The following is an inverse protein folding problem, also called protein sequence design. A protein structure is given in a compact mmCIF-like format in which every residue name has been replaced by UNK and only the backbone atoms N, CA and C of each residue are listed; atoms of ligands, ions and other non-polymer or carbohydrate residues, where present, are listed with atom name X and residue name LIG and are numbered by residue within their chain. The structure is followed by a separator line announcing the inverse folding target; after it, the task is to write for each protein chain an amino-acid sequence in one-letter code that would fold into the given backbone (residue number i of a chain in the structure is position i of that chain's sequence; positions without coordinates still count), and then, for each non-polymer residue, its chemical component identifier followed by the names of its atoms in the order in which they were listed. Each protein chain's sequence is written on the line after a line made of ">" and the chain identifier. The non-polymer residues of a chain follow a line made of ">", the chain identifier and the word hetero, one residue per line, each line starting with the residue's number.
data_IF_362289279329
#
_entry.id   IF_362289279329
#
_cell.length_a   1.000
_cell.length_b   1.000
_cell.length_c   1.000
_cell.angle_alpha   90.00
_cell.angle_beta   90.00
_cell.angle_gamma   90.00
#
_symmetry.space_group_name_H-M   'P 1'
#
loop_
_entity.id
_entity.type
_entity.pdbx_description
1 polymer ?
#
# COMPACT_ATOMS: atom_id res chain seq x y z
N UNK A 1 -26.83 5.79 -15.23
CA UNK A 1 -26.13 5.46 -13.83
C UNK A 1 -25.15 6.57 -14.16
N UNK A 2 -24.88 6.85 -13.20
CA UNK A 2 -23.50 8.18 -12.71
C UNK A 2 -22.84 7.08 -11.98
N UNK A 3 -21.48 8.11 -11.99
CA UNK A 3 -20.03 7.61 -11.26
C UNK A 3 -20.43 6.44 -10.18
N UNK A 4 -21.20 6.92 -8.61
CA UNK A 4 -21.25 7.16 -7.74
C UNK A 4 -22.12 5.79 -7.75
N UNK A 5 -23.43 5.70 -8.63
CA UNK A 5 -24.06 4.44 -8.70
C UNK A 5 -23.38 3.57 -9.45
N UNK A 6 -22.27 3.90 -10.29
CA UNK A 6 -21.47 2.35 -11.41
C UNK A 6 -20.67 2.16 -9.95
N UNK A 7 -20.04 2.45 -9.34
CA UNK A 7 -18.97 2.05 -8.11
C UNK A 7 -20.06 1.38 -7.03
N UNK A 8 -20.82 2.00 -6.76
CA UNK A 8 -22.02 1.37 -5.89
C UNK A 8 -22.46 -0.39 -6.32
N UNK A 9 -22.64 0.12 -7.82
CA UNK A 9 -22.80 -1.88 -8.22
C UNK A 9 -21.83 -2.50 -8.22
N UNK A 10 -20.67 -2.41 -8.38
CA UNK A 10 -19.69 -3.06 -8.39
C UNK A 10 -19.64 -3.14 -6.83
N UNK A 11 -19.35 -2.47 -5.90
CA UNK A 11 -19.16 -2.82 -4.29
C UNK A 11 -20.45 -4.09 -3.89
N UNK A 12 -21.93 -3.59 -4.41
CA UNK A 12 -22.93 -4.37 -3.67
C UNK A 12 -22.88 -6.24 -4.84
N UNK A 13 -21.65 -6.04 -5.87
CA UNK A 13 -21.49 -7.23 -6.76
C UNK A 13 -20.10 -7.83 -6.41
N UNK A 14 -19.14 -7.51 -5.36
CA UNK A 14 -18.20 -7.97 -4.87
C UNK A 14 -16.73 -8.00 -5.65
N UNK A 15 -17.04 -6.82 -6.88
CA UNK A 15 -16.51 -7.09 -8.46
C UNK A 15 -16.84 -7.75 -9.07
N UNK A 16 -17.96 -8.91 -9.06
CA UNK A 16 -17.69 -10.02 -9.71
C UNK A 16 -18.25 -9.75 -11.61
N UNK A 17 -18.50 -8.81 -12.09
CA UNK A 17 -18.71 -8.05 -12.74
C UNK A 17 -17.63 -7.30 -13.29
N UNK A 18 -16.75 -6.59 -12.58
CA UNK A 18 -15.69 -5.97 -12.69
C UNK A 18 -14.49 -6.70 -13.27
N UNK A 19 -13.89 -8.17 -12.24
CA UNK A 19 -13.06 -8.99 -12.64
C UNK A 19 -13.27 -9.77 -14.45
N UNK A 20 -14.41 -10.21 -14.66
CA UNK A 20 -14.98 -10.75 -15.46
C UNK A 20 -14.94 -9.30 -17.31
N UNK A 21 -14.70 -8.07 -16.88
CA UNK A 21 -14.61 -6.85 -17.84
C UNK A 21 -13.44 -6.93 -19.03
N UNK A 22 -13.30 -7.02 -19.39
CA UNK A 22 -12.15 -5.81 -20.84
C UNK A 22 -11.20 -5.48 -19.91
N UNK A 23 -9.73 -5.32 -20.24
CA UNK A 23 -9.02 -3.99 -19.93
C UNK A 23 -9.42 -2.64 -20.36
N UNK A 24 -10.13 -2.46 -21.85
CA UNK A 24 -10.30 -1.41 -22.72
C UNK A 24 -11.83 -0.62 -21.97
N UNK A 25 -12.13 -1.67 -20.96
CA UNK A 25 -13.75 -1.31 -20.37
C UNK A 25 -13.12 -0.98 -19.00
N UNK A 26 -12.42 -1.33 -18.44
CA UNK A 26 -11.78 -1.52 -16.88
C UNK A 26 -10.74 0.34 -17.19
N UNK A 27 -10.58 0.45 -17.91
CA UNK A 27 -9.59 1.80 -18.41
C UNK A 27 -10.62 2.54 -18.64
N UNK A 28 -11.64 2.70 -19.83
CA UNK A 28 -12.24 3.64 -19.59
C UNK A 28 -13.09 3.86 -18.55
N UNK A 29 -13.61 3.39 -17.65
CA UNK A 29 -14.27 3.71 -16.25
C UNK A 29 -13.31 4.51 -15.41
N UNK A 30 -12.17 3.93 -15.60
CA UNK A 30 -11.14 4.57 -14.65
C UNK A 30 -10.66 5.74 -14.96
N UNK A 31 -10.81 6.56 -16.59
CA UNK A 31 -10.36 7.50 -17.00
C UNK A 31 -11.78 8.25 -16.77
N UNK A 32 -13.15 7.91 -16.90
CA UNK A 32 -14.53 8.24 -16.59
C UNK A 32 -14.56 9.02 -14.92
N UNK A 33 -13.83 8.31 -14.00
CA UNK A 33 -14.22 8.07 -12.40
C UNK A 33 -12.96 9.87 -12.46
N UNK A 34 -11.56 9.33 -13.36
CA UNK A 34 -10.65 10.75 -12.64
C UNK A 34 -11.77 11.76 -13.55
N UNK A 35 -11.95 11.69 -14.72
CA UNK A 35 -12.50 12.97 -15.07
C UNK A 35 -14.40 13.72 -14.22
N UNK A 36 -14.58 12.69 -13.67
CA UNK A 36 -15.63 13.13 -12.99
C UNK A 36 -15.53 13.66 -11.45
N UNK A 37 -14.03 13.37 -10.99
CA UNK A 37 -13.78 13.59 -9.69
C UNK A 37 -13.42 15.45 -9.74
N UNK A 38 -13.25 15.90 -11.12
CA UNK A 38 -12.68 17.06 -11.37
C UNK A 38 -13.41 18.47 -10.91
N UNK A 39 -14.86 18.06 -11.18
CA UNK A 39 -15.91 18.54 -10.67
C UNK A 39 -16.70 18.17 -9.70
N UNK A 40 -16.61 16.79 -8.85
CA UNK A 40 -17.36 16.53 -8.13
C UNK A 40 -16.59 15.19 -7.01
N UNK A 41 -15.44 15.86 -7.11
CA UNK A 41 -14.40 15.32 -6.09
C UNK A 41 -15.17 15.17 -4.30
N UNK A 42 -16.09 16.08 -3.37
CA UNK A 42 -16.43 15.47 -2.73
C UNK A 42 -17.30 14.46 -2.57
N UNK A 43 -18.12 14.15 -3.56
CA UNK A 43 -19.27 12.79 -4.20
C UNK A 43 -17.96 11.53 -4.02
N UNK A 44 -17.11 11.85 -4.68
CA UNK A 44 -16.15 10.74 -4.30
C UNK A 44 -14.89 10.59 -3.14
N UNK A 45 -14.42 11.53 -2.53
CA UNK A 45 -14.48 11.65 -0.90
C UNK A 45 -15.39 11.11 0.13
N UNK A 46 -16.44 11.33 0.02
CA UNK A 46 -17.73 11.01 1.00
C UNK A 46 -17.79 9.14 0.48
N UNK A 47 -18.03 9.03 -0.75
CA UNK A 47 -17.63 7.50 -1.29
C UNK A 47 -16.62 6.73 -0.86
N UNK A 48 -15.29 6.72 -0.87
CA UNK A 48 -14.63 6.11 0.01
C UNK A 48 -14.56 6.02 1.47
N UNK A 49 -14.84 7.54 2.17
CA UNK A 49 -15.25 7.23 3.51
C UNK A 49 -15.85 6.70 4.20
N UNK A 50 -17.39 6.14 3.44
CA UNK A 50 -18.28 5.24 3.93
C UNK A 50 -17.83 3.78 3.59
N UNK A 51 -17.16 3.72 3.01
CA UNK A 51 -16.45 1.57 2.48
C UNK A 51 -15.75 1.58 3.25
N UNK A 52 -15.75 0.43 4.14
CA UNK A 52 -15.27 -0.26 4.89
C UNK A 52 -14.17 -1.40 3.56
N UNK A 53 -12.65 -1.54 3.86
CA UNK A 53 -12.13 -2.22 2.83
C UNK A 53 -12.19 -3.48 2.89
N UNK A 54 -12.56 -4.53 1.95
CA UNK A 54 -12.59 -6.18 2.27
C UNK A 54 -11.87 -6.36 0.53
N UNK A 55 -11.43 -7.73 0.51
CA UNK A 55 -10.68 -8.53 -0.74
C UNK A 55 -11.21 -7.53 -2.00
N UNK A 56 -13.15 -7.96 -2.25
CA UNK A 56 -13.54 -7.41 -3.25
C UNK A 56 -13.93 -5.92 -3.11
N UNK A 57 -13.29 -4.67 -2.80
CA UNK A 57 -13.83 -3.55 -2.36
C UNK A 57 -13.54 -2.66 -4.09
N UNK A 58 -14.45 -1.58 -4.00
CA UNK A 58 -14.76 -0.78 -5.19
C UNK A 58 -13.46 0.09 -5.07
N UNK A 59 -13.04 0.70 -3.63
CA UNK A 59 -11.91 1.59 -3.35
C UNK A 59 -10.70 1.52 -4.24
N UNK A 60 -10.49 -0.02 -4.92
CA UNK A 60 -9.54 -0.20 -5.55
C UNK A 60 -9.87 0.18 -7.09
N UNK A 61 -10.89 0.37 -7.71
CA UNK A 61 -11.38 1.73 -8.65
C UNK A 61 -10.86 2.55 -8.78
N UNK A 62 -11.02 3.37 -7.53
CA UNK A 62 -11.05 4.31 -7.12
C UNK A 62 -9.81 5.11 -7.07
N UNK A 63 -9.11 4.05 -6.63
CA UNK A 63 -7.61 4.39 -6.16
C UNK A 63 -6.57 4.33 -7.63
N UNK A 64 -6.86 3.16 -8.10
CA UNK A 64 -6.27 3.14 -9.62
C UNK A 64 -6.63 4.18 -10.47
N UNK A 65 -7.82 4.39 -10.51
CA UNK A 65 -8.32 5.19 -11.10
C UNK A 65 -7.66 6.85 -10.88
N UNK A 66 -7.65 7.36 -9.75
CA UNK A 66 -7.38 8.63 -9.23
C UNK A 66 -5.53 8.91 -9.73
N UNK A 67 -4.75 7.83 -8.76
CA UNK A 67 -3.42 7.40 -9.35
C UNK A 67 -2.99 7.85 -10.58
N UNK A 68 -3.70 6.36 -11.52
CA UNK A 68 -3.11 6.45 -13.09
C UNK A 68 -3.30 7.45 -13.90
N UNK A 69 -4.99 8.30 -13.48
CA UNK A 69 -5.51 9.35 -13.94
C UNK A 69 -5.35 10.62 -13.40
N UNK A 70 -5.18 11.28 -12.06
CA UNK A 70 -5.26 12.45 -11.58
C UNK A 70 -3.95 12.86 -10.61
N UNK A 71 -3.22 13.69 -11.01
CA UNK A 71 -2.52 14.19 -10.46
C UNK A 71 -3.24 15.09 -8.75
N UNK A 72 -3.91 15.98 -9.13
CA UNK A 72 -4.67 16.95 -8.11
C UNK A 72 -4.89 16.17 -7.07
N UNK A 73 -5.26 14.67 -7.15
CA UNK A 73 -5.95 13.64 -5.83
C UNK A 73 -5.24 12.98 -5.28
N UNK A 74 -3.27 13.47 -5.68
CA UNK A 74 -2.58 12.39 -4.82
C UNK A 74 -2.48 12.61 -3.14
N UNK A 75 -2.71 14.16 -2.96
CA UNK A 75 -3.28 14.13 -1.04
C UNK A 75 -4.30 13.25 -0.60
N UNK A 76 -5.09 13.29 -1.59
CA UNK A 76 -6.21 12.62 -1.06
C UNK A 76 -6.27 10.81 -0.56
N UNK A 77 -5.22 10.66 -1.89
CA UNK A 77 -4.86 8.86 -1.73
C UNK A 77 -3.97 8.76 -0.53
N UNK A 78 -2.96 9.78 -0.12
CA UNK A 78 -2.37 9.57 0.85
C UNK A 78 -3.06 9.95 2.23
N UNK A 79 -4.49 10.61 1.93
CA UNK A 79 -5.21 10.46 3.40
C UNK A 79 -6.05 9.26 3.38
N UNK A 80 -6.25 8.38 2.23
CA UNK A 80 -6.86 6.84 1.94
C UNK A 80 -5.96 6.13 2.30
N UNK A 81 -4.36 6.64 2.20
CA UNK A 81 -3.56 5.44 3.23
C UNK A 81 -3.89 5.39 4.40
N UNK A 82 -3.62 6.67 4.89
CA UNK A 82 -3.39 7.24 6.38
C UNK A 82 -4.58 6.12 6.65
N UNK A 83 -5.60 6.60 6.22
CA UNK A 83 -7.36 5.95 7.02
C UNK A 83 -7.14 4.83 7.01
N UNK A 84 -6.89 4.00 5.69
CA UNK A 84 -7.09 2.09 5.91
C UNK A 84 -5.85 2.10 7.08
N UNK A 85 -5.09 2.35 6.82
CA UNK A 85 -3.63 1.63 7.57
C UNK A 85 -4.27 1.98 9.35
N UNK A 86 -4.92 2.79 9.33
CA UNK A 86 -5.13 3.27 11.23
C UNK A 86 -6.43 2.18 11.31
N UNK A 87 -7.36 2.10 10.10
CA UNK A 87 -8.36 0.82 10.48
C UNK A 87 -7.85 -0.07 10.53
N UNK A 88 -7.05 -0.60 9.82
CA UNK A 88 -6.48 -1.88 10.38
C UNK A 88 -5.50 -2.59 11.64
N UNK A 89 -4.57 -0.98 12.00
CA UNK A 89 -3.91 -1.01 13.40
C UNK A 89 -4.99 -1.30 14.50
N UNK A 90 -5.97 -0.27 14.18
CA UNK A 90 -6.98 -0.52 15.60
C UNK A 90 -8.43 -1.57 15.58
N UNK A 91 -8.06 -3.10 14.43
CA UNK A 91 -8.74 -3.43 14.23
C UNK A 91 -10.40 -3.69 13.61
N UNK A 92 -10.39 -2.38 12.96
CA UNK A 92 -11.54 -2.35 12.38
C UNK A 92 -11.85 -2.85 11.04
N UNK A 93 -10.94 -3.38 11.04
CA UNK A 93 -10.33 -4.46 9.57
C UNK A 93 -10.11 -5.37 9.38
N UNK A 94 -10.07 -6.38 8.37
CA UNK A 94 -8.80 -7.18 8.74
C UNK A 94 -7.47 -6.89 8.08
N UNK A 95 -6.45 -7.65 8.43
CA UNK A 95 -5.06 -7.08 8.19
C UNK A 95 -5.22 -6.97 6.45
N UNK A 96 -5.66 -8.26 6.06
CA UNK A 96 -5.63 -8.89 4.64
C UNK A 96 -6.18 -7.73 3.84
N UNK A 97 -6.57 -7.01 4.17
CA UNK A 97 -7.63 -6.00 3.66
C UNK A 97 -6.42 -4.92 3.20
N UNK A 98 -5.52 -4.47 3.75
CA UNK A 98 -4.08 -3.76 3.43
C UNK A 98 -4.10 -3.87 2.17
N UNK A 99 -4.20 -4.77 1.43
CA UNK A 99 -3.51 -4.88 0.18
C UNK A 99 -4.19 -4.02 -0.96
N UNK A 100 -5.51 -3.28 -0.76
CA UNK A 100 -6.29 -2.81 -1.94
C UNK A 100 -5.25 -1.62 -1.61
N UNK A 101 -4.47 -0.86 -0.71
CA UNK A 101 -3.45 -0.30 -1.06
C UNK A 101 -2.73 -0.15 -1.73
N UNK A 102 -2.51 -1.85 -2.61
CA UNK A 102 -1.28 -2.20 -3.83
C UNK A 102 -2.18 -1.94 -4.71
N UNK A 103 -3.13 -1.02 -5.12
CA UNK A 103 -3.96 -0.67 -6.38
C UNK A 103 -4.00 0.58 -6.33
N UNK A 104 -3.37 1.33 -5.54
CA UNK A 104 -2.66 2.54 -5.77
C UNK A 104 -1.10 3.00 -7.12
N UNK A 105 -1.20 3.32 -7.93
CA UNK A 105 -0.08 3.58 -8.86
C UNK A 105 0.87 4.67 -8.16
N UNK A 106 1.91 4.26 -7.24
CA UNK A 106 3.04 4.60 -6.86
C UNK A 106 4.30 5.69 -7.35
N UNK A 107 4.24 4.88 -8.56
CA UNK A 107 5.05 4.99 -9.57
C UNK A 107 4.54 6.48 -10.33
N UNK A 108 3.56 6.65 -10.61
CA UNK A 108 2.74 7.93 -10.69
C UNK A 108 2.98 8.73 -10.05
N UNK A 109 2.69 8.09 -8.55
CA UNK A 109 2.88 9.40 -7.18
C UNK A 109 4.63 10.16 -7.36
N UNK A 110 5.53 9.01 -7.61
CA UNK A 110 6.93 8.65 -7.24
C UNK A 110 7.39 10.05 -8.49
N UNK A 111 7.01 9.84 -9.55
CA UNK A 111 7.96 10.90 -10.71
C UNK A 111 7.17 12.10 -10.75
N UNK A 112 5.49 12.54 -10.17
CA UNK A 112 4.71 13.66 -10.32
C UNK A 112 4.70 14.81 -9.01
N UNK A 113 4.86 13.44 -7.64
CA UNK A 113 4.52 14.09 -6.57
C UNK A 113 5.50 13.58 -5.36
N UNK A 114 6.72 13.53 -5.68
CA UNK A 114 7.50 13.11 -4.97
C UNK A 114 7.55 13.16 -3.45
N UNK A 115 7.00 14.51 -3.20
CA UNK A 115 6.79 15.07 -1.74
C UNK A 115 5.51 14.34 -1.37
N UNK A 116 4.93 14.01 -2.02
CA UNK A 116 3.31 13.13 -1.34
C UNK A 116 3.94 11.81 -1.17
N UNK A 117 5.06 11.04 -2.04
CA UNK A 117 5.67 10.02 -2.02
C UNK A 117 6.42 9.68 -1.08
N UNK A 118 7.18 10.24 -0.43
CA UNK A 118 8.00 10.61 0.99
C UNK A 118 7.22 10.51 1.60
N UNK A 119 6.08 11.20 1.81
CA UNK A 119 5.00 11.15 3.44
C UNK A 119 4.60 10.06 3.49
N UNK A 120 4.02 9.35 1.70
CA UNK A 120 3.44 8.12 2.25
C UNK A 120 4.59 7.43 2.81
N UNK A 121 5.92 7.07 2.31
CA UNK A 121 6.62 6.36 2.87
C UNK A 121 6.75 6.43 4.10
N UNK A 122 7.19 8.05 4.53
CA UNK A 122 6.94 7.68 5.87
C UNK A 122 6.47 7.78 6.71
N UNK A 123 5.26 7.63 6.46
CA UNK A 123 4.10 7.29 7.10
C UNK A 123 3.49 5.89 7.25
N UNK A 124 3.98 4.96 6.35
CA UNK A 124 3.90 3.52 6.05
C UNK A 124 4.85 2.64 7.10
N UNK A 125 6.41 3.60 6.44
CA UNK A 125 7.14 2.67 7.88
C UNK A 125 7.10 2.98 9.43
N UNK A 126 6.82 4.24 9.59
CA UNK A 126 7.07 4.59 10.75
C UNK A 126 5.51 4.18 11.79
N UNK A 127 4.36 3.63 10.91
CA UNK A 127 3.49 2.35 11.62
C UNK A 127 4.09 0.85 11.85
N UNK A 128 5.31 0.23 11.10
CA UNK A 128 5.90 -0.29 11.38
C UNK A 128 6.31 -0.65 13.29
N UNK A 129 5.80 -0.73 13.95
CA UNK A 129 6.13 -0.84 15.24
C UNK A 129 6.16 -2.68 16.21
N UNK A 130 6.89 -2.54 16.30
CA UNK A 130 7.31 -4.18 16.84
C UNK A 130 6.36 -3.98 18.54
N UNK A 131 5.52 -3.10 18.63
CA UNK A 131 4.07 -3.11 19.44
C UNK A 131 2.92 -3.68 18.63
N UNK A 132 2.86 -4.11 17.46
CA UNK A 132 1.39 -3.82 16.95
C UNK A 132 1.75 -5.11 16.04
N UNK A 133 0.44 -6.04 15.93
CA UNK A 133 0.11 -7.54 15.33
C UNK A 133 1.16 -7.83 14.92
N UNK A 134 1.43 -9.56 14.76
CA UNK A 134 2.46 -9.88 13.53
C UNK A 134 1.41 -9.66 12.18
N UNK A 135 0.07 -10.23 11.92
CA UNK A 135 -0.40 -10.20 10.90
C UNK A 135 -0.44 -8.75 10.54
N UNK A 136 -0.74 -7.84 11.15
CA UNK A 136 -0.33 -6.54 10.68
C UNK A 136 0.49 -5.74 9.93
N UNK A 137 1.88 -6.39 10.58
CA UNK A 137 3.08 -6.05 10.52
C UNK A 137 3.25 -6.80 8.81
N UNK A 138 3.05 -8.09 8.37
CA UNK A 138 3.34 -8.68 7.60
C UNK A 138 2.48 -7.94 6.32
N UNK A 139 1.61 -7.56 6.21
CA UNK A 139 0.65 -7.11 5.77
C UNK A 139 1.07 -5.68 4.91
N UNK A 140 0.99 -4.74 6.36
CA UNK A 140 2.03 -3.43 5.85
C UNK A 140 3.30 -3.63 5.40
N UNK A 141 4.29 -4.66 5.28
CA UNK A 141 5.67 -4.73 5.05
C UNK A 141 5.53 -5.48 3.26
N UNK A 142 4.15 -5.94 2.92
CA UNK A 142 3.58 -6.46 1.80
C UNK A 142 3.31 -5.05 0.89
N UNK A 143 2.48 -3.82 1.77
CA UNK A 143 2.11 -2.85 0.65
C UNK A 143 3.57 -2.06 0.65
N UNK A 144 4.22 -2.26 1.65
CA UNK A 144 5.39 -1.47 1.71
C UNK A 144 6.37 -1.76 0.98
N UNK A 145 6.71 -2.91 0.36
CA UNK A 145 7.83 -3.71 -0.69
C UNK A 145 6.67 -3.16 -1.76
N UNK A 146 5.54 -3.46 -2.26
CA UNK A 146 4.77 -2.82 -3.43
C UNK A 146 5.48 -1.52 -3.82
N UNK A 147 5.53 -0.55 -2.91
CA UNK A 147 5.56 1.37 -2.96
C UNK A 147 7.08 1.04 -2.57
N UNK A 148 7.82 0.31 -2.90
CA UNK A 148 9.34 0.97 -2.95
C UNK A 148 9.80 0.64 -4.65
N UNK A 149 9.73 1.89 -5.09
CA UNK A 149 10.45 1.62 -6.21
C UNK A 149 11.59 1.13 -6.13
N UNK A 150 12.16 0.85 -7.09
CA UNK A 150 13.91 0.32 -7.53
C UNK A 150 14.33 1.97 -7.93
N UNK A 151 14.51 2.64 -6.43
CA UNK A 151 15.71 3.62 -6.95
C UNK A 151 16.78 3.12 -7.66
N UNK A 152 17.00 4.32 -9.03
CA UNK A 152 18.16 3.98 -9.31
C UNK A 152 19.25 4.35 -9.25
N UNK A 153 20.58 4.43 -8.85
CA UNK A 153 22.00 4.69 -8.38
C UNK A 153 21.71 6.39 -8.26
N UNK A 154 21.28 6.87 -9.17
CA UNK A 154 21.60 8.43 -9.24
C UNK A 154 20.02 9.14 -8.36
N UNK A 155 19.21 8.86 -8.02
CA UNK A 155 17.78 9.27 -7.10
C UNK A 155 18.30 9.09 -6.15
N UNK A 156 19.38 9.43 -5.52
CA UNK A 156 19.53 10.14 -3.88
C UNK A 156 18.30 10.62 -3.10
N UNK A 157 17.32 9.84 -3.16
CA UNK A 157 15.82 10.03 -2.37
C UNK A 157 16.91 9.93 -0.57
N UNK A 158 17.19 10.87 0.21
CA UNK A 158 17.87 11.15 1.34
C UNK A 158 17.07 10.53 2.76
N UNK A 159 15.78 10.55 2.61
CA UNK A 159 14.80 9.93 3.30
C UNK A 159 14.82 7.84 3.36
N UNK A 160 15.07 7.35 2.20
CA UNK A 160 15.78 6.53 2.06
C UNK A 160 16.15 5.13 2.96
N UNK A 161 17.04 5.64 3.90
CA UNK A 161 17.34 5.08 5.28
C UNK A 161 16.71 5.20 6.13
N UNK A 162 15.74 6.22 6.49
CA UNK A 162 14.30 6.57 7.18
C UNK A 162 13.59 5.44 7.06
N UNK A 163 13.25 4.53 5.58
CA UNK A 163 12.72 3.99 5.35
C UNK A 163 12.75 2.05 5.78
N UNK A 164 14.01 2.29 5.49
CA UNK A 164 14.63 1.33 5.23
C UNK A 164 14.93 0.37 6.40
N UNK A 165 15.68 1.46 7.80
CA UNK A 165 15.70 0.82 9.34
C UNK A 165 14.61 0.59 10.39
N UNK A 166 13.79 0.45 10.23
CA UNK A 166 12.55 0.19 10.92
C UNK A 166 12.56 -1.42 9.92
N UNK A 167 12.81 -1.65 8.81
CA UNK A 167 12.43 -2.84 8.20
C UNK A 167 13.45 -3.63 8.77
N UNK A 168 14.98 -3.19 9.01
CA UNK A 168 16.41 -3.76 9.05
C UNK A 168 15.69 -4.39 11.48
N UNK A 169 15.40 -3.44 11.78
CA UNK A 169 14.86 -3.49 13.09
C UNK A 169 13.89 -4.94 13.31
N UNK A 170 12.82 -4.90 12.77
CA UNK A 170 11.66 -6.28 12.03
C UNK A 170 12.78 -7.17 12.36
N UNK A 171 13.80 -7.05 10.64
CA UNK A 171 14.26 -8.70 10.51
C UNK A 171 15.38 -8.94 11.39
N UNK A 172 15.47 -8.22 12.53
CA UNK A 172 16.75 -8.42 13.39
C UNK A 172 15.90 -9.03 14.75
N UNK A 173 14.89 -8.52 14.89
CA UNK A 173 14.40 -8.52 16.79
C UNK A 173 12.79 -8.67 16.99
N UNK A 174 12.08 -9.10 15.47
CA UNK A 174 10.33 -9.52 15.75
C UNK A 174 10.74 -11.00 16.06
N UNK A 175 9.07 -11.75 15.43
CA UNK A 175 9.19 -13.13 15.52
C UNK A 175 9.24 -13.23 14.04
N UNK A 176 9.66 -15.06 13.92
CA UNK A 176 10.09 -15.37 12.76
C UNK A 176 9.56 -15.56 11.35
N UNK A 177 7.54 -14.85 11.23
CA UNK A 177 7.31 -14.63 10.28
C UNK A 177 7.50 -13.53 9.86
N UNK A 178 7.56 -12.64 10.83
CA UNK A 178 7.61 -10.97 10.32
C UNK A 178 9.49 -10.99 9.92
N UNK A 179 9.87 -11.72 10.57
CA UNK A 179 11.28 -11.45 10.17
C UNK A 179 11.77 -12.21 9.15
N UNK A 180 11.14 -13.15 8.59
CA UNK A 180 11.25 -13.74 7.43
C UNK A 180 10.42 -12.79 6.27
N UNK A 181 9.60 -12.07 6.20
CA UNK A 181 8.99 -10.57 4.93
C UNK A 181 10.22 -9.77 5.46
N UNK A 182 10.05 -9.68 6.39
CA UNK A 182 11.25 -7.98 6.47
C UNK A 182 12.47 -8.34 5.45
N UNK A 183 12.97 -9.54 5.95
CA UNK A 183 14.46 -10.48 5.16
C UNK A 183 14.51 -10.19 3.82
N UNK A 184 13.10 -10.38 3.32
CA UNK A 184 12.77 -11.18 1.86
C UNK A 184 13.38 -9.55 1.45
N UNK A 185 12.38 -8.32 1.72
CA UNK A 185 12.11 -7.35 1.23
C UNK A 185 13.53 -6.40 0.98
N UNK A 186 14.55 -6.49 2.01
CA UNK A 186 15.93 -6.23 2.38
C UNK A 186 16.56 -6.87 1.10
N UNK A 187 16.26 -7.64 1.09
CA UNK A 187 17.35 -8.60 -0.27
C UNK A 187 17.00 -8.46 -1.54
N UNK A 188 15.41 -8.28 -1.79
CA UNK A 188 15.49 -7.70 -3.12
C UNK A 188 16.06 -6.53 -3.36
N UNK A 189 16.19 -5.31 -2.51
CA UNK A 189 16.31 -3.94 -2.62
C UNK A 189 18.53 -3.57 -2.55
N UNK A 190 18.35 -5.27 -2.51
CA UNK A 190 20.19 -5.72 -2.63
C UNK A 190 20.75 -5.11 -1.19
N UNK A 191 20.48 -4.71 0.12
CA UNK A 191 20.59 -4.04 1.03
C UNK A 191 21.27 -5.44 2.03
N UNK A 192 22.76 -5.34 1.78
CA UNK A 192 23.72 -6.33 1.81
C UNK A 192 24.13 -6.32 3.61
N UNK A 193 23.71 -5.61 3.97
CA UNK A 193 23.89 -5.26 5.71
C UNK A 193 23.08 -5.37 6.42
N UNK A 194 22.84 -7.17 6.35
CA UNK A 194 22.30 -7.61 7.77
C UNK A 194 23.18 -8.19 8.91
N UNK A 195 24.22 -7.65 8.89
CA UNK A 195 25.30 -7.24 9.92
C UNK A 195 24.29 -6.98 11.51
N UNK A 196 23.80 -8.15 12.07
CA UNK A 196 23.32 -7.63 13.40
C UNK A 196 22.51 -8.68 13.79
N UNK A 197 23.39 -9.46 14.48
CA UNK A 197 22.19 -10.52 15.93
C UNK A 197 21.16 -11.41 14.93
N UNK A 198 22.25 -12.92 14.92
CA UNK A 198 21.51 -14.14 14.83
C UNK A 198 22.17 -14.38 16.33
N UNK A 199 20.59 -14.90 16.97
CA UNK A 199 20.42 -14.87 18.22
C UNK A 199 20.93 -16.81 18.22
N UNK A 200 21.87 -17.09 19.36
CA UNK A 200 22.32 -18.58 19.18
C UNK A 200 21.50 -19.41 19.20
N UNK A 201 20.03 -19.28 18.94
CA UNK A 201 18.67 -20.31 18.70
C UNK A 201 18.79 -20.65 17.65
N UNK A 202 18.63 -19.29 16.85
CA UNK A 202 18.60 -19.76 14.91
C UNK A 202 19.76 -20.26 14.26
N UNK A 203 20.91 -20.32 14.88
CA UNK A 203 21.83 -21.16 14.33
C UNK A 203 22.12 -23.00 15.15
N UNK A 204 21.11 -23.01 15.80
CA UNK A 204 21.15 -24.35 16.35
C UNK A 204 19.85 -25.00 16.07
N UNK A 205 19.03 -24.33 15.08
CA UNK A 205 17.55 -24.92 14.36
C UNK A 205 17.95 -25.14 12.88
N UNK A 206 18.97 -25.08 12.48
CA UNK A 206 19.26 -25.22 11.29
C UNK A 206 18.53 -24.98 9.76
N UNK A 207 17.77 -23.34 10.14
CA UNK A 207 17.20 -23.29 9.02
C UNK A 207 17.54 -22.21 7.96
N UNK A 208 19.03 -22.18 8.22
CA UNK A 208 19.74 -22.19 6.73
C UNK A 208 21.26 -22.66 6.38
N UNK A 209 21.10 -23.79 5.63
CA UNK A 209 21.61 -23.72 4.19
C UNK A 209 21.55 -22.80 3.03
#
# INVERSE_FOLDING_TARGET
>A
MNIIEKLKYHEDNQLDNWLDTDNKTTRKFRRDIASYAKNNFDEIKQYCLHIHPTDFSSLSIVYEALSEFSLDHNEFLYEEIQRITNLAINNKIDSENLNILTDIDMQGIYLKSLDIYIKIMNFLTKNLSSNTDSNYKIELLSVIDYYLIEVHKDDDILEFNNWINPIKDLASNDELSVKSEATKILKDLGVSDLSGSTSFVEKVLGIFD
#
